data_IF_998209091239
#
_entry.id   IF_998209091239
#
_cell.length_a   1.000
_cell.length_b   1.000
_cell.length_c   1.000
_cell.angle_alpha   90.00
_cell.angle_beta   90.00
_cell.angle_gamma   90.00
#
_symmetry.space_group_name_H-M   'P 1'
#
loop_
_entity.id
_entity.type
_entity.pdbx_description
1 polymer ?
#
# COMPACT_ATOMS: atom_id res chain seq x y z
N UNK A 1 39.19 11.37 17.35
CA UNK A 1 37.94 12.14 17.85
C UNK A 1 36.88 12.73 17.07
N UNK A 2 37.19 13.38 16.40
CA UNK A 2 36.47 14.64 15.62
C UNK A 2 36.08 13.74 14.58
N UNK A 3 36.80 13.10 13.54
CA UNK A 3 36.58 12.22 12.40
C UNK A 3 36.10 11.00 12.54
N UNK A 4 36.04 10.42 13.73
CA UNK A 4 34.70 8.95 14.12
C UNK A 4 33.76 9.39 14.04
N UNK A 5 33.41 10.47 14.80
CA UNK A 5 32.46 11.47 14.77
C UNK A 5 31.67 11.94 13.60
N UNK A 6 32.34 12.50 12.33
CA UNK A 6 32.34 12.38 11.32
C UNK A 6 31.64 11.82 10.09
N UNK A 7 32.91 10.87 10.33
CA UNK A 7 32.39 9.47 9.79
C UNK A 7 31.32 9.02 9.82
N UNK A 8 31.13 8.42 11.64
CA UNK A 8 29.85 8.37 12.16
C UNK A 8 28.55 8.63 10.99
N UNK A 9 28.59 9.91 11.20
CA UNK A 9 27.25 10.85 10.80
C UNK A 9 27.19 10.91 9.13
N UNK A 10 28.48 10.74 8.69
CA UNK A 10 28.16 10.57 7.06
C UNK A 10 27.83 9.28 6.62
N UNK A 11 28.18 7.74 7.60
CA UNK A 11 27.35 6.92 7.30
C UNK A 11 25.73 6.27 7.52
N UNK A 12 25.45 7.40 9.16
CA UNK A 12 24.57 7.05 8.89
C UNK A 12 23.16 8.31 7.96
N UNK A 13 23.82 8.96 7.98
CA UNK A 13 23.37 9.95 6.27
C UNK A 13 23.06 9.23 5.18
N UNK A 14 24.29 8.35 4.64
CA UNK A 14 23.91 8.26 3.74
C UNK A 14 22.99 6.49 3.63
N UNK A 15 22.68 6.50 5.11
CA UNK A 15 22.08 5.31 5.19
C UNK A 15 20.73 5.72 5.22
N UNK A 16 19.86 6.45 5.71
CA UNK A 16 18.75 7.53 5.63
C UNK A 16 18.36 7.81 4.29
N UNK A 17 19.64 8.31 3.32
CA UNK A 17 19.43 8.66 2.20
C UNK A 17 19.00 7.47 1.21
N UNK A 18 19.84 6.36 1.18
CA UNK A 18 19.10 5.10 0.94
C UNK A 18 17.78 4.85 1.05
N UNK A 19 17.39 5.14 2.05
CA UNK A 19 16.06 4.88 2.62
C UNK A 19 14.91 5.55 2.12
N UNK A 20 15.47 6.74 1.58
CA UNK A 20 14.71 7.26 0.93
C UNK A 20 13.36 6.89 -0.02
N UNK A 21 12.05 7.28 0.05
CA UNK A 21 10.90 6.82 -0.90
C UNK A 21 11.35 7.18 -2.29
N UNK A 22 12.44 8.21 -3.10
CA UNK A 22 12.11 8.40 -4.09
C UNK A 22 13.63 6.85 -4.57
N UNK A 23 14.05 6.95 -3.45
CA UNK A 23 15.64 6.21 -3.61
C UNK A 23 15.03 5.00 -4.11
N UNK A 24 14.43 4.56 -3.30
CA UNK A 24 13.67 3.01 -2.78
C UNK A 24 13.18 2.73 -4.43
N UNK A 25 12.09 3.54 -4.96
CA UNK A 25 11.41 3.52 -5.84
C UNK A 25 12.33 3.23 -7.27
N UNK A 26 13.24 4.48 -7.21
CA UNK A 26 14.01 4.59 -8.41
C UNK A 26 15.13 3.55 -8.60
N UNK A 27 15.52 2.58 -7.11
CA UNK A 27 16.33 1.61 -7.52
C UNK A 27 15.32 0.60 -8.13
N UNK A 28 14.09 -0.03 -7.07
CA UNK A 28 13.01 -0.85 -7.67
C UNK A 28 12.66 -0.76 -8.81
N UNK A 29 12.98 0.30 -9.27
CA UNK A 29 12.65 0.48 -11.25
C UNK A 29 13.28 -0.04 -12.26
N UNK A 30 14.65 -0.53 -11.77
CA UNK A 30 15.54 -0.54 -12.35
C UNK A 30 15.69 -2.29 -12.30
N UNK A 31 14.71 -3.13 -11.42
CA UNK A 31 14.62 -4.74 -11.89
C UNK A 31 14.39 -4.87 -13.06
N UNK A 32 15.21 -6.37 -13.51
CA UNK A 32 15.19 -6.98 -14.66
C UNK A 32 13.44 -7.36 -14.79
N UNK A 33 12.96 -7.79 -14.07
CA UNK A 33 11.85 -8.27 -14.45
C UNK A 33 10.72 -7.06 -14.46
N UNK A 34 10.67 -6.16 -14.01
CA UNK A 34 10.01 -4.43 -14.47
C UNK A 34 9.81 -4.60 -16.01
N UNK A 35 11.25 -4.32 -15.81
CA UNK A 35 12.22 -3.74 -17.72
C UNK A 35 11.36 -4.76 -18.80
N UNK A 36 11.78 -5.90 -18.14
CA UNK A 36 11.49 -6.75 -19.44
C UNK A 36 9.50 -7.13 -19.29
N UNK A 37 8.92 -6.37 -18.67
CA UNK A 37 7.46 -6.01 -18.85
C UNK A 37 7.16 -4.53 -19.32
N UNK A 38 7.88 -3.90 -19.05
CA UNK A 38 8.12 -2.08 -19.44
C UNK A 38 8.75 -2.32 -20.94
N UNK A 39 9.07 -2.93 -21.68
CA UNK A 39 9.67 -3.36 -23.12
C UNK A 39 8.50 -4.01 -23.70
N UNK A 40 7.44 -4.92 -23.30
CA UNK A 40 6.25 -5.52 -23.72
C UNK A 40 5.51 -5.08 -24.23
N UNK A 41 5.53 -3.55 -24.02
CA UNK A 41 4.55 -3.01 -24.55
C UNK A 41 3.52 -2.82 -23.87
N UNK A 42 2.97 -3.28 -22.52
CA UNK A 42 1.71 -3.58 -22.15
C UNK A 42 1.92 -1.72 -21.13
N UNK A 43 0.59 -1.21 -20.89
CA UNK A 43 0.49 -0.64 -19.92
C UNK A 43 0.68 -0.53 -18.35
N UNK A 44 1.45 0.48 -17.97
CA UNK A 44 1.78 0.73 -16.48
C UNK A 44 0.56 1.96 -15.84
N UNK A 45 -0.12 0.83 -14.52
CA UNK A 45 -1.29 2.18 -14.30
C UNK A 45 -0.67 1.67 -13.08
N UNK A 46 0.02 3.06 -12.17
CA UNK A 46 -0.18 3.72 -10.54
C UNK A 46 -1.04 3.55 -9.57
N UNK A 47 -0.91 2.62 -8.12
CA UNK A 47 -1.66 2.54 -7.58
C UNK A 47 -0.80 2.66 -6.27
N UNK A 48 -0.32 4.01 -5.85
CA UNK A 48 0.09 4.25 -4.56
C UNK A 48 -0.37 4.48 -3.39
N UNK A 49 -0.46 3.96 -2.01
CA UNK A 49 -0.88 3.97 -0.98
C UNK A 49 0.34 4.22 0.61
N UNK A 50 -0.34 5.07 1.26
CA UNK A 50 0.47 5.35 2.19
C UNK A 50 0.93 6.58 2.84
N UNK A 51 1.59 6.99 3.69
CA UNK A 51 2.48 8.39 4.51
C UNK A 51 3.46 8.81 3.10
N UNK A 52 4.14 7.58 2.65
CA UNK A 52 4.90 7.79 1.16
C UNK A 52 4.51 8.41 0.30
N UNK A 53 3.00 7.57 -0.36
CA UNK A 53 2.59 7.55 -1.12
C UNK A 53 2.46 8.22 -2.47
N UNK A 54 2.69 9.57 -2.11
CA UNK A 54 2.80 10.75 -3.12
C UNK A 54 4.43 11.36 -3.65
N UNK A 55 5.32 10.85 -2.52
CA UNK A 55 6.31 11.01 -2.91
C UNK A 55 7.22 9.73 -3.81
N UNK A 56 6.39 8.43 -3.43
CA UNK A 56 7.16 7.35 -4.34
C UNK A 56 6.16 7.12 -5.30
N UNK A 57 4.95 7.61 -5.58
CA UNK A 57 4.42 8.25 -7.03
C UNK A 57 5.14 9.25 -7.69
N UNK A 58 5.40 10.20 -6.77
CA UNK A 58 6.47 11.27 -7.95
C UNK A 58 7.60 11.14 -8.31
N UNK A 59 8.10 9.85 -7.44
CA UNK A 59 9.84 8.79 -7.98
C UNK A 59 9.99 8.45 -9.46
N UNK A 60 8.23 7.64 -9.31
CA UNK A 60 8.19 7.04 -10.41
C UNK A 60 7.62 7.77 -11.42
N UNK A 61 6.64 8.65 -11.31
CA UNK A 61 6.54 9.32 -12.36
C UNK A 61 7.88 9.88 -13.42
N UNK A 62 8.37 10.59 -12.38
CA UNK A 62 9.76 10.98 -13.44
C UNK A 62 10.58 9.75 -13.87
N UNK A 63 10.36 9.08 -13.35
CA UNK A 63 11.52 7.93 -13.81
C UNK A 63 10.76 7.34 -15.31
N UNK A 64 9.83 7.13 -15.21
CA UNK A 64 9.07 6.37 -16.04
C UNK A 64 8.48 7.40 -17.18
N UNK A 65 8.40 8.29 -16.80
CA UNK A 65 7.54 9.58 -18.05
C UNK A 65 6.47 9.55 -18.38
N UNK A 66 6.49 9.40 -19.89
CA UNK A 66 5.56 8.73 -20.98
C UNK A 66 5.29 7.19 -20.32
N UNK A 67 6.03 6.83 -20.38
CA UNK A 67 5.55 5.04 -20.32
C UNK A 67 4.52 5.10 -18.58
N UNK A 68 4.49 5.91 -18.09
CA UNK A 68 3.57 5.54 -16.96
C UNK A 68 1.96 6.04 -17.64
N UNK A 69 0.97 4.74 -18.05
CA UNK A 69 -0.65 5.35 -18.55
C UNK A 69 -1.23 5.93 -17.14
N UNK A 70 -0.89 6.83 -16.33
CA UNK A 70 -1.73 7.57 -14.75
C UNK A 70 -1.90 6.52 -14.16
N UNK A 71 -2.90 6.89 -12.76
CA UNK A 71 -2.89 6.06 -11.84
C UNK A 71 -3.35 7.16 -10.65
N UNK A 72 -3.43 6.39 -9.17
CA UNK A 72 -4.08 6.92 -8.33
C UNK A 72 -3.15 6.94 -7.14
N UNK A 73 -2.73 7.65 -6.38
CA UNK A 73 -2.26 8.49 -4.89
C UNK A 73 -3.71 8.45 -3.92
N UNK A 74 -3.45 7.56 -2.67
CA UNK A 74 -3.95 7.75 -1.60
C UNK A 74 -3.00 7.90 -0.22
N UNK A 75 -3.03 9.07 0.30
CA UNK A 75 -2.06 9.40 1.18
C UNK A 75 -3.13 10.19 2.05
N UNK A 76 -2.19 10.68 3.48
CA UNK A 76 -2.74 11.03 4.85
C UNK A 76 -3.08 12.88 4.30
N UNK A 77 -4.10 13.01 4.58
CA UNK A 77 -4.01 14.54 4.97
C UNK A 77 -3.00 15.21 5.13
N UNK A 78 -2.65 16.23 4.48
CA UNK A 78 -1.14 17.21 4.22
C UNK A 78 -0.16 16.36 3.86
N UNK A 79 -0.48 15.70 3.89
CA UNK A 79 1.26 14.47 3.00
C UNK A 79 1.33 14.48 1.19
N UNK A 80 0.02 15.62 0.75
CA UNK A 80 0.26 15.37 -0.69
C UNK A 80 1.15 17.11 -0.71
N UNK A 81 1.89 16.68 -1.86
CA UNK A 81 2.60 18.27 -2.28
C UNK A 81 2.42 18.57 -3.35
N UNK A 82 1.12 18.85 -3.80
CA UNK A 82 0.91 19.24 -5.33
C UNK A 82 0.18 18.30 -6.59
N UNK A 83 0.55 18.70 -7.19
CA UNK A 83 0.15 17.86 -8.60
C UNK A 83 0.85 16.85 -9.33
N UNK A 84 0.46 15.81 -9.58
CA UNK A 84 1.48 14.86 -10.56
C UNK A 84 1.17 14.65 -11.90
N UNK A 85 1.19 15.17 -12.96
CA UNK A 85 0.92 14.88 -14.23
C UNK A 85 0.49 13.76 -14.33
N UNK A 86 -0.75 13.14 -14.94
CA UNK A 86 -1.73 11.93 -15.21
C UNK A 86 -1.94 11.34 -13.96
N UNK A 87 -1.76 11.68 -12.73
CA UNK A 87 -1.88 10.70 -11.34
C UNK A 87 -3.23 11.77 -10.42
N UNK A 88 -4.02 10.92 -9.95
CA UNK A 88 -5.06 11.30 -9.31
C UNK A 88 -4.95 10.98 -8.14
N UNK A 89 -4.91 11.97 -7.01
CA UNK A 89 -4.51 12.29 -6.08
C UNK A 89 -5.48 12.56 -4.78
N UNK A 90 -5.99 11.43 -3.85
CA UNK A 90 -6.73 11.97 -2.77
C UNK A 90 -5.75 11.46 -1.62
N UNK A 91 -6.28 12.72 -0.57
CA UNK A 91 -6.12 12.41 0.53
C UNK A 91 -6.83 11.87 1.40
N UNK A 92 -6.76 11.39 2.40
CA UNK A 92 -7.60 10.45 3.31
C UNK A 92 -7.40 10.12 4.98
N UNK A 93 -8.23 9.67 5.79
CA UNK A 93 -8.14 9.14 7.26
C UNK A 93 -7.00 8.33 7.28
N UNK A 94 -6.30 8.70 8.60
CA UNK A 94 -5.29 8.06 8.93
C UNK A 94 -5.30 8.58 10.36
N UNK A 95 -5.55 7.70 11.77
CA UNK A 95 -5.30 6.05 11.47
C UNK A 95 -6.50 5.04 11.54
N UNK A 96 -8.01 6.12 11.50
CA UNK A 96 -8.91 5.34 10.79
C UNK A 96 -9.61 5.44 8.89
N UNK A 97 -9.78 4.98 8.77
CA UNK A 97 -10.25 4.95 7.21
C UNK A 97 -11.74 6.20 7.24
N UNK A 98 -11.81 7.11 6.73
CA UNK A 98 -12.67 8.04 5.83
C UNK A 98 -13.75 7.36 4.52
N UNK A 99 -14.28 8.65 4.58
CA UNK A 99 -14.99 8.26 3.26
C UNK A 99 -14.78 8.48 1.85
N UNK A 100 -12.88 9.36 2.01
CA UNK A 100 -12.16 9.80 1.20
C UNK A 100 -11.32 8.65 0.92
N UNK A 101 -10.70 8.03 1.82
CA UNK A 101 -10.57 6.65 1.85
C UNK A 101 -11.05 5.54 1.13
N UNK A 102 -12.32 5.37 0.66
CA UNK A 102 -13.38 4.44 -0.05
C UNK A 102 -13.28 4.83 -1.32
N UNK A 103 -13.60 6.68 -1.46
CA UNK A 103 -13.05 7.34 -2.85
C UNK A 103 -12.14 6.82 -3.39
N UNK A 104 -11.05 7.38 -2.79
CA UNK A 104 -9.67 6.98 -3.42
C UNK A 104 -9.26 5.26 -3.69
N UNK A 105 -9.70 4.19 -2.43
CA UNK A 105 -9.75 3.05 -3.12
C UNK A 105 -10.47 2.65 -3.82
N UNK A 106 -11.91 3.26 -4.33
CA UNK A 106 -13.11 3.07 -5.29
C UNK A 106 -11.95 3.71 -7.15
N UNK A 107 -11.38 4.82 -6.54
CA UNK A 107 -10.62 5.15 -8.01
C UNK A 107 -9.73 4.08 -8.27
N UNK A 108 -8.82 3.78 -7.74
CA UNK A 108 -7.68 2.46 -7.62
C UNK A 108 -8.38 2.13 -8.53
N UNK A 109 -9.04 0.81 -7.90
CA UNK A 109 -10.13 -0.07 -8.47
C UNK A 109 -10.52 0.14 -9.89
N UNK A 110 -11.14 1.30 -9.85
CA UNK A 110 -11.35 1.69 -11.36
C UNK A 110 -10.16 1.41 -12.53
N UNK A 111 -9.41 2.24 -11.95
CA UNK A 111 -7.93 2.63 -12.74
C UNK A 111 -7.37 0.64 -13.77
N UNK A 112 -7.52 -0.17 -12.44
CA UNK A 112 -6.62 -1.15 -12.71
C UNK A 112 -8.00 -2.14 -12.82
N UNK A 113 -9.08 -2.04 -13.50
CA UNK A 113 -10.30 -2.30 -13.94
C UNK A 113 -10.26 -2.73 -15.73
N UNK A 114 -10.06 -4.14 -16.28
CA UNK A 114 -10.02 -4.37 -17.11
C UNK A 114 -8.50 -4.39 -17.75
N UNK A 115 -7.58 -4.44 -16.86
CA UNK A 115 -5.80 -4.82 -17.41
C UNK A 115 -5.76 -6.17 -17.97
N UNK A 116 -5.05 -5.96 -19.26
CA UNK A 116 -4.60 -7.23 -19.76
C UNK A 116 -3.26 -7.91 -19.16
N UNK A 117 -3.23 -9.25 -19.36
CA UNK A 117 -1.43 -9.91 -19.18
C UNK A 117 -0.58 -9.31 -19.24
N UNK A 118 -0.37 -8.25 -20.52
CA UNK A 118 0.62 -7.46 -20.61
C UNK A 118 1.01 -6.46 -20.17
N UNK A 119 -0.13 -6.17 -19.26
CA UNK A 119 -0.32 -4.49 -18.56
C UNK A 119 0.08 -5.12 -16.99
N UNK A 120 0.76 -3.88 -16.14
CA UNK A 120 1.27 -3.77 -14.59
C UNK A 120 0.98 -2.67 -14.34
N UNK A 121 0.22 -3.01 -12.83
CA UNK A 121 0.26 -2.25 -12.12
C UNK A 121 1.46 -2.19 -11.34
N UNK A 122 1.99 -1.26 -10.86
CA UNK A 122 2.95 -0.39 -10.40
C UNK A 122 2.34 -0.13 -8.43
N UNK A 123 2.49 -1.12 -7.59
CA UNK A 123 1.69 -0.55 -6.63
C UNK A 123 2.76 -0.47 -5.31
N UNK A 124 2.98 0.87 -5.22
CA UNK A 124 3.30 1.53 -4.13
C UNK A 124 2.94 1.82 -3.00
N UNK A 125 3.42 0.97 -1.72
CA UNK A 125 3.11 0.68 -0.66
C UNK A 125 3.85 1.58 0.45
N UNK A 126 3.20 2.35 1.61
CA UNK A 126 3.98 2.90 2.89
C UNK A 126 3.56 2.46 3.87
N UNK A 127 3.84 3.16 5.15
CA UNK A 127 3.30 2.83 6.38
C UNK A 127 2.26 3.56 6.51
N UNK A 128 1.07 3.37 6.97
CA UNK A 128 -0.29 3.87 7.11
C UNK A 128 -1.43 3.21 5.88
N UNK A 129 -1.04 2.29 5.09
CA UNK A 129 -1.53 1.60 4.07
C UNK A 129 -2.91 0.63 3.85
N UNK A 130 -3.38 0.50 5.54
CA UNK A 130 -4.31 -0.13 5.93
C UNK A 130 -5.32 0.77 6.52
N UNK A 131 -5.34 2.18 7.20
CA UNK A 131 -6.35 2.98 6.71
C UNK A 131 -6.57 3.82 5.79
N UNK A 132 -5.56 3.66 4.58
CA UNK A 132 -5.24 4.72 3.22
C UNK A 132 -6.04 4.04 2.23
N UNK A 133 -6.23 2.70 2.43
CA UNK A 133 -6.38 1.77 1.41
C UNK A 133 -7.93 0.92 1.73
N UNK A 134 -8.97 0.96 1.37
CA UNK A 134 -9.92 0.54 2.55
C UNK A 134 -11.38 0.22 1.25
N UNK A 135 -12.25 -1.05 1.28
CA UNK A 135 -12.91 -1.26 0.73
C UNK A 135 -13.97 -2.10 1.09
N UNK A 136 -15.11 -1.71 2.12
CA UNK A 136 -15.61 -2.73 3.43
C UNK A 136 -16.49 -3.65 2.11
N UNK A 137 -16.36 -5.26 2.60
CA UNK A 137 -17.05 -6.25 1.81
C UNK A 137 -18.84 -5.63 1.79
N UNK A 138 -19.30 -6.17 0.75
CA UNK A 138 -20.86 -6.12 0.73
C UNK A 138 -21.38 -6.74 2.37
N UNK A 139 -22.39 -5.89 2.92
CA UNK A 139 -23.16 -6.14 3.86
C UNK A 139 -22.44 -5.73 5.17
N UNK A 140 -20.84 -5.17 4.91
CA UNK A 140 -20.14 -4.50 6.04
C UNK A 140 -19.99 -2.79 5.37
N UNK A 141 -20.50 -1.97 6.66
CA UNK A 141 -20.32 -0.28 6.56
C UNK A 141 -18.95 -0.31 7.01
N UNK A 142 -18.72 1.46 6.80
CA UNK A 142 -17.26 1.72 7.29
C UNK A 142 -17.35 1.93 8.64
N UNK A 143 -18.49 2.22 9.35
CA UNK A 143 -18.56 2.32 10.77
C UNK A 143 -18.59 1.15 11.49
N UNK A 144 -18.88 -0.35 10.85
CA UNK A 144 -18.48 -1.37 11.33
C UNK A 144 -17.02 -1.86 11.09
N UNK A 145 -15.94 -1.34 10.25
CA UNK A 145 -15.25 -1.42 10.36
C UNK A 145 -14.07 -0.72 11.47
N UNK A 146 -14.53 0.66 11.16
CA UNK A 146 -14.26 1.57 12.60
C UNK A 146 -14.30 0.89 13.96
N UNK A 147 -15.87 0.82 14.57
CA UNK A 147 -16.00 -0.39 15.74
C UNK A 147 -15.64 -1.18 15.59
N UNK A 148 -15.29 -2.31 14.70
CA UNK A 148 -14.26 -3.42 15.33
C UNK A 148 -12.88 -3.45 15.72
N UNK A 149 -12.60 -2.23 14.66
CA UNK A 149 -11.03 -1.88 14.99
C UNK A 149 -10.57 -1.52 16.26
N UNK A 150 -11.83 -0.89 16.99
CA UNK A 150 -11.60 0.30 17.80
C UNK A 150 -12.15 -0.71 19.02
N UNK A 151 -12.67 -1.49 19.01
CA UNK A 151 -13.13 -2.82 20.46
C UNK A 151 -11.72 -3.43 20.24
N UNK A 152 -11.17 -3.84 19.07
CA UNK A 152 -9.71 -4.99 19.38
C UNK A 152 -8.62 -4.31 19.61
N UNK A 153 -8.44 -2.90 19.25
CA UNK A 153 -7.26 -2.36 20.61
C UNK A 153 -7.55 -1.90 21.65
N UNK A 154 -8.97 -1.50 21.52
CA UNK A 154 -9.56 -1.76 23.56
C UNK A 154 -9.20 -2.69 24.14
N UNK A 155 -9.37 -4.60 23.96
CA UNK A 155 -9.21 -5.43 24.48
C UNK A 155 -7.64 -5.73 24.18
N UNK A 156 -7.44 -5.37 23.49
CA UNK A 156 -5.46 -5.70 23.61
C UNK A 156 -5.20 -6.53 22.84
N UNK A 157 -5.91 -6.30 21.61
CA UNK A 157 -5.65 -8.03 20.80
C UNK A 157 -3.98 -7.01 19.75
N UNK A 158 -3.00 -8.32 19.59
CA UNK A 158 -2.49 -7.88 18.48
C UNK A 158 -2.17 -7.42 17.40
N UNK A 159 -1.56 -6.68 16.61
CA UNK A 159 -1.42 -6.67 15.28
C UNK A 159 -1.86 -7.51 14.19
N UNK A 160 -1.49 -9.36 14.58
CA UNK A 160 -1.33 -10.03 13.78
C UNK A 160 -3.28 -10.02 13.93
N UNK A 161 -3.53 -10.34 15.12
CA UNK A 161 -5.05 -10.61 15.50
C UNK A 161 -5.78 -9.93 14.98
N UNK A 162 -5.97 -8.44 15.36
CA UNK A 162 -6.69 -7.27 14.42
C UNK A 162 -6.58 -7.44 12.77
N UNK A 163 -5.60 -7.27 12.24
CA UNK A 163 -4.57 -7.91 10.77
C UNK A 163 -5.85 -9.15 10.31
N UNK A 164 -5.88 -10.27 11.08
CA UNK A 164 -6.32 -11.09 10.53
C UNK A 164 -8.24 -11.58 10.17
N UNK A 165 -8.72 -10.53 11.55
CA UNK A 165 -10.18 -9.74 11.19
C UNK A 165 -10.62 -8.98 10.17
N UNK A 166 -9.26 -7.53 10.51
CA UNK A 166 -9.81 -6.92 9.43
C UNK A 166 -9.91 -7.64 7.79
N UNK A 167 -9.05 -8.05 7.70
CA UNK A 167 -8.78 -9.09 6.00
C UNK A 167 -9.90 -10.10 5.86
N UNK A 168 -11.45 -10.06 7.15
CA UNK A 168 -12.40 -10.73 6.76
C UNK A 168 -13.33 -9.77 6.34
N UNK A 169 -13.49 -8.62 7.03
CA UNK A 169 -14.17 -7.69 6.56
C UNK A 169 -13.53 -6.77 5.13
N UNK A 170 -12.88 -6.76 4.56
CA UNK A 170 -11.91 -5.96 3.76
C UNK A 170 -11.99 -6.75 2.37
N UNK A 171 -13.02 -5.69 1.51
CA UNK A 171 -12.92 -6.23 -0.15
C UNK A 171 -11.30 -6.51 -0.74
N UNK A 172 -10.14 -5.24 -0.29
CA UNK A 172 -9.04 -5.53 -1.30
C UNK A 172 -7.90 -5.53 -0.02
N UNK A 173 -8.07 -6.36 1.15
CA UNK A 173 -6.94 -6.39 2.28
C UNK A 173 -6.66 -8.18 1.49
N UNK A 174 -5.74 -8.88 2.01
CA UNK A 174 -5.49 -10.21 2.31
C UNK A 174 -5.63 -10.95 0.57
N UNK A 175 -4.51 -10.30 -0.32
CA UNK A 175 -4.48 -10.76 -2.11
C UNK A 175 -5.98 -10.28 -2.35
N UNK A 176 -6.83 -9.67 -1.91
CA UNK A 176 -7.90 -9.78 -3.04
C UNK A 176 -7.50 -7.85 -3.73
N UNK A 177 -6.89 -7.48 -3.55
CA UNK A 177 -6.40 -6.20 -4.77
C UNK A 177 -5.80 -6.99 -5.93
N UNK A 178 -4.98 -7.81 -5.08
CA UNK A 178 -4.21 -8.73 -6.52
C UNK A 178 -5.45 -9.99 -7.13
N UNK A 179 -6.01 -10.33 -7.09
CA UNK A 179 -7.47 -10.30 -7.33
C UNK A 179 -8.04 -9.31 -8.33
N UNK A 180 -8.27 -8.30 -7.74
CA UNK A 180 -8.72 -7.56 -8.82
C UNK A 180 -8.16 -7.36 -9.98
N UNK A 181 -6.76 -6.79 -9.50
CA UNK A 181 -5.88 -7.18 -10.78
C UNK A 181 -5.50 -8.18 -11.85
N UNK A 182 -5.72 -9.27 -11.78
CA UNK A 182 -6.05 -9.94 -12.62
C UNK A 182 -6.73 -9.87 -13.91
N UNK A 183 -6.25 -10.39 -15.01
CA UNK A 183 -5.00 -11.59 -15.40
C UNK A 183 -3.86 -10.46 -15.28
N UNK A 184 -3.42 -8.98 -14.98
CA UNK A 184 -2.24 -8.14 -14.89
C UNK A 184 -1.71 -8.33 -14.02
N UNK A 185 -0.46 -8.50 -14.35
CA UNK A 185 0.44 -8.58 -12.91
C UNK A 185 0.65 -7.06 -12.11
N UNK A 186 0.82 -7.71 -10.52
CA UNK A 186 1.26 -6.50 -9.59
C UNK A 186 2.74 -6.52 -9.65
N UNK A 187 3.40 -5.47 -9.98
CA UNK A 187 4.59 -5.15 -9.22
C UNK A 187 4.77 -4.42 -7.89
N UNK A 188 4.81 -4.77 -6.77
CA UNK A 188 4.61 -4.21 -5.63
C UNK A 188 6.67 -3.22 -5.00
N UNK A 189 6.51 -2.22 -4.54
CA UNK A 189 7.49 -1.81 -4.27
C UNK A 189 7.00 -1.18 -2.86
N UNK A 190 7.33 -1.49 -1.71
CA UNK A 190 6.56 -1.76 -0.22
C UNK A 190 8.11 -0.72 0.32
N UNK A 191 7.93 0.29 1.49
CA UNK A 191 8.48 0.73 2.19
C UNK A 191 8.30 0.67 3.61
N UNK A 192 8.39 -0.80 4.20
CA UNK A 192 8.38 -1.08 5.09
C UNK A 192 8.13 -0.88 6.38
N UNK A 193 7.49 -0.10 7.18
CA UNK A 193 7.85 0.44 8.73
C UNK A 193 7.59 -0.94 9.91
N UNK A 194 7.26 -1.79 9.77
CA UNK A 194 6.88 -3.14 10.00
C UNK A 194 8.50 -4.40 10.22
N UNK A 195 8.94 -4.17 11.56
CA UNK A 195 9.63 -5.15 12.08
C UNK A 195 9.78 -6.42 11.49
N UNK A 196 11.15 -6.76 10.54
CA UNK A 196 10.44 -7.88 9.76
C UNK A 196 9.84 -8.13 8.55
N UNK A 197 9.90 -7.04 8.22
CA UNK A 197 9.02 -6.72 6.81
C UNK A 197 8.28 -7.91 6.30
N UNK A 198 7.65 -8.02 7.20
CA UNK A 198 5.98 -9.05 6.70
C UNK A 198 4.77 -8.82 6.00
N UNK A 199 5.46 -9.13 4.91
CA UNK A 199 4.15 -8.45 3.32
C UNK A 199 2.84 -8.67 4.25
N UNK A 200 2.68 -10.11 4.39
CA UNK A 200 1.07 -10.22 4.80
C UNK A 200 0.25 -8.73 6.00
N UNK A 201 1.14 -8.12 6.88
CA UNK A 201 0.70 -7.58 7.70
C UNK A 201 1.18 -5.49 7.05
N UNK A 202 1.76 -5.62 6.76
CA UNK A 202 2.51 -4.27 5.78
C UNK A 202 0.68 -3.74 4.85
N UNK A 203 0.43 -3.01 5.09
CA UNK A 203 -1.46 -2.39 4.55
C UNK A 203 -2.26 -3.71 4.71
N UNK A 204 -1.90 -4.79 5.58
CA UNK A 204 -2.82 -5.71 5.62
C UNK A 204 -2.64 -6.67 4.65
N UNK A 205 -1.75 -6.76 3.66
CA UNK A 205 -1.22 -7.45 2.41
C UNK A 205 -2.21 -7.42 1.18
N UNK A 206 -2.47 -6.64 0.41
CA UNK A 206 -3.41 -6.17 -0.24
C UNK A 206 -2.97 -7.54 -1.39
N UNK A 207 -1.85 -7.32 -1.72
CA UNK A 207 -1.67 -7.81 -2.91
C UNK A 207 -0.76 -9.66 -2.75
N UNK A 208 -0.80 -9.54 -1.15
CA UNK A 208 0.19 -11.17 -0.54
C UNK A 208 -1.19 -11.90 -0.06
N UNK A 209 -1.07 -12.88 -0.22
CA UNK A 209 -2.35 -14.62 -0.23
C UNK A 209 -2.41 -13.90 1.72
N UNK A 210 -3.59 -14.51 2.26
CA UNK A 210 -4.05 -14.22 3.30
C UNK A 210 -4.10 -15.70 3.81
N UNK A 211 -3.10 -16.21 4.49
CA UNK A 211 -2.87 -18.20 4.78
C UNK A 211 -3.29 -18.06 6.18
N UNK A 212 -4.53 -17.21 7.08
CA UNK A 212 -5.50 -17.30 7.97
C UNK A 212 -6.80 -17.87 7.64
N UNK A 213 -7.47 -18.32 8.43
CA UNK A 213 -8.99 -19.22 7.84
C UNK A 213 -9.99 -18.57 9.02
N UNK A 214 -11.18 -18.42 8.48
CA UNK A 214 -12.36 -17.99 8.97
C UNK A 214 -12.35 -18.57 10.47
N UNK A 215 -11.73 -19.65 11.07
CA UNK A 215 -12.16 -20.71 11.73
C UNK A 215 -11.19 -19.98 13.04
N UNK A 216 -9.99 -19.35 12.43
CA UNK A 216 -9.06 -18.97 13.33
C UNK A 216 -9.65 -17.59 13.56
N UNK A 217 -10.11 -16.71 12.58
CA UNK A 217 -11.09 -14.95 12.95
C UNK A 217 -11.71 -15.75 13.71
N UNK A 218 -12.63 -16.49 14.08
CA UNK A 218 -13.73 -16.92 14.83
C UNK A 218 -13.40 -16.89 16.21
N UNK A 219 -11.68 -18.14 16.26
CA UNK A 219 -11.23 -18.22 17.54
C UNK A 219 -10.71 -16.72 18.50
N UNK A 220 -10.35 -15.69 17.62
CA UNK A 220 -10.03 -14.26 18.02
C UNK A 220 -11.29 -13.64 18.65
N UNK A 221 -12.45 -13.39 18.27
CA UNK A 221 -13.52 -12.92 18.46
C UNK A 221 -14.17 -13.58 20.01
N UNK A 222 -14.11 -15.18 19.95
CA UNK A 222 -14.53 -15.79 20.97
C UNK A 222 -13.27 -15.58 22.30
N UNK A 223 -12.13 -15.31 22.28
CA UNK A 223 -11.23 -14.72 23.33
C UNK A 223 -11.11 -13.74 23.65
N UNK A 224 -11.95 -12.41 23.10
CA UNK A 224 -12.35 -11.21 23.61
C UNK A 224 -14.00 -10.58 23.46
N UNK A 225 -14.33 -12.23 23.75
CA UNK A 225 -16.03 -12.13 24.13
C UNK A 225 -15.96 -11.99 25.40
#
# INVERSE_FOLDING_TARGET
MKQVKDDAMKAALKAIEAVLPENAVKEALRDERFLKRLDGGGRVVLAAIGKAAWRMAKAAADTLGSRLDGGVVVTKYGHSMGEIQGLEIYEAGHPFPDENTLAGTAKALEKVKGLSEKDTVLFLVSGGGSALFEKPKDGVSLDDLISVTDQLLACGADIVEINMIRKRLSAVKGGRFAQFVAPSQVFAIVLSDVLGDRLDSIASGPAHPDSSTVREAMRIVDKYS
#
